data_IF_690209170075
#
_entry.id   IF_690209170075
#
_cell.length_a   1.000
_cell.length_b   1.000
_cell.length_c   1.000
_cell.angle_alpha   90.00
_cell.angle_beta   90.00
_cell.angle_gamma   90.00
#
_symmetry.space_group_name_H-M   'P 1'
#
loop_
_entity.id
_entity.type
_entity.pdbx_description
1 polymer ?
#
# COMPACT_ATOMS: atom_id res chain seq x y z
N UNK A 1 15.79 5.60 -10.56
CA UNK A 1 15.20 6.11 -9.48
C UNK A 1 13.33 5.87 -9.28
N UNK A 2 12.68 5.70 -8.40
CA UNK A 2 11.17 4.94 -8.20
C UNK A 2 11.04 5.76 -7.25
N UNK A 3 9.46 6.08 -7.02
CA UNK A 3 8.54 6.18 -5.67
C UNK A 3 8.17 4.87 -5.06
N UNK A 4 8.12 5.21 -3.52
CA UNK A 4 6.92 4.22 -3.39
C UNK A 4 5.85 4.87 -3.12
N UNK A 5 4.56 3.84 -3.83
CA UNK A 5 3.15 4.10 -3.57
C UNK A 5 2.60 3.25 -1.84
N UNK A 6 2.02 3.78 -1.85
CA UNK A 6 1.53 2.63 -0.47
C UNK A 6 0.21 3.10 -0.10
N UNK A 7 -0.48 2.44 0.06
CA UNK A 7 -2.08 2.17 0.20
C UNK A 7 -2.85 2.17 1.64
N UNK A 8 -1.69 1.98 2.79
CA UNK A 8 -1.79 2.01 4.17
C UNK A 8 -0.86 2.50 5.10
N UNK A 9 -0.01 2.64 4.72
CA UNK A 9 1.02 2.83 5.72
C UNK A 9 1.57 1.49 6.39
N UNK A 10 1.35 0.73 6.66
CA UNK A 10 1.74 -0.46 6.97
C UNK A 10 2.62 -1.32 7.03
N UNK A 11 2.55 -2.49 7.78
CA UNK A 11 3.95 -3.49 7.53
C UNK A 11 4.36 -3.20 6.33
N UNK A 12 3.49 -3.97 5.38
CA UNK A 12 3.48 -4.27 3.75
C UNK A 12 4.66 -3.59 3.41
N UNK A 13 3.63 -2.03 3.15
CA UNK A 13 4.28 -0.91 2.85
C UNK A 13 5.87 -0.34 3.23
N UNK A 14 6.44 -0.69 5.01
CA UNK A 14 7.17 -0.97 5.25
C UNK A 14 8.34 -1.75 4.37
N UNK A 15 8.12 -3.20 4.57
CA UNK A 15 8.53 -4.06 4.20
C UNK A 15 9.11 -3.70 2.38
N UNK A 16 7.81 -3.69 1.87
CA UNK A 16 8.52 -3.49 0.15
C UNK A 16 9.46 -2.08 -0.12
N UNK A 17 9.39 -0.97 0.73
CA UNK A 17 10.48 -0.14 1.18
C UNK A 17 11.68 -0.70 1.17
N UNK A 18 11.94 -1.97 1.85
CA UNK A 18 13.24 -2.63 2.48
C UNK A 18 13.41 -3.24 1.23
N UNK A 19 12.60 -3.49 0.93
CA UNK A 19 13.22 -4.92 -1.09
C UNK A 19 13.37 -3.77 -1.81
N UNK A 20 12.64 -2.74 -2.22
CA UNK A 20 13.43 -1.81 -3.22
C UNK A 20 14.87 -1.23 -3.01
N UNK A 21 15.23 -1.03 -1.71
CA UNK A 21 16.15 -0.69 -1.34
C UNK A 21 17.27 -1.72 -1.69
N UNK A 22 16.86 -2.98 -0.68
CA UNK A 22 17.62 -4.50 -1.39
C UNK A 22 17.60 -4.84 -2.87
N UNK A 23 16.93 -4.09 -3.59
CA UNK A 23 17.36 -4.87 -5.36
C UNK A 23 17.85 -3.57 -5.56
N UNK A 24 18.47 -2.35 -5.03
CA UNK A 24 19.50 -1.58 -5.34
C UNK A 24 18.71 -0.28 -5.88
N UNK A 25 17.37 0.21 -5.63
CA UNK A 25 16.75 1.55 -6.38
C UNK A 25 16.92 2.49 -5.15
N UNK A 26 16.57 3.39 -5.29
CA UNK A 26 16.29 4.79 -4.73
C UNK A 26 15.12 5.02 -4.75
N UNK A 27 14.37 5.14 -3.61
CA UNK A 27 13.10 5.50 -3.44
C UNK A 27 13.47 7.28 -2.97
N UNK A 28 12.85 8.12 -4.11
CA UNK A 28 13.06 9.37 -4.14
C UNK A 28 11.64 10.20 -3.56
N UNK A 29 10.54 9.66 -3.43
CA UNK A 29 9.30 9.88 -3.29
C UNK A 29 8.17 8.73 -2.41
N UNK A 30 7.29 9.79 -1.63
CA UNK A 30 6.45 8.63 -0.91
C UNK A 30 4.85 9.30 -2.03
N UNK A 31 4.06 7.92 -2.30
CA UNK A 31 2.49 8.68 -2.54
C UNK A 31 1.44 7.71 -2.09
N UNK A 32 0.35 8.91 -1.81
CA UNK A 32 -0.81 7.99 -1.20
C UNK A 32 -1.96 8.69 -1.76
N UNK A 33 -3.12 7.68 -1.70
CA UNK A 33 -4.11 8.34 -1.80
C UNK A 33 -5.28 8.13 -0.62
N UNK A 34 -5.98 8.92 -0.30
CA UNK A 34 -6.69 9.38 1.00
C UNK A 34 -8.24 9.46 0.30
N UNK A 35 -9.31 9.53 1.56
CA UNK A 35 -10.48 10.05 1.52
C UNK A 35 -10.62 11.26 1.49
N UNK A 36 -12.23 11.93 0.90
CA UNK A 36 -11.87 13.06 1.22
C UNK A 36 -12.44 13.62 2.46
N UNK A 37 -12.06 14.61 3.08
CA UNK A 37 -12.19 15.24 4.12
C UNK A 37 -13.42 15.14 4.90
N UNK A 38 -14.89 15.70 3.83
CA UNK A 38 -16.02 16.31 3.64
C UNK A 38 -16.98 15.47 3.78
N UNK A 39 -16.54 14.01 3.58
CA UNK A 39 -18.05 13.47 3.70
C UNK A 39 -18.61 12.67 4.75
N UNK A 40 -18.22 12.86 5.75
CA UNK A 40 -18.72 12.07 7.05
C UNK A 40 -18.72 10.89 6.95
N UNK A 41 -18.44 9.88 6.15
CA UNK A 41 -17.99 8.54 6.25
C UNK A 41 -16.92 8.20 6.74
N UNK A 42 -16.79 8.04 8.09
CA UNK A 42 -15.50 7.43 9.04
C UNK A 42 -15.07 6.41 8.12
N UNK A 43 -13.48 6.90 8.03
CA UNK A 43 -12.94 5.86 7.80
C UNK A 43 -12.73 4.63 7.10
N UNK A 44 -13.70 4.07 6.11
CA UNK A 44 -14.72 3.26 5.70
C UNK A 44 -15.19 3.35 4.48
N UNK A 45 -14.67 3.50 3.19
CA UNK A 45 -14.78 3.06 2.01
C UNK A 45 -14.87 2.62 1.46
N UNK A 46 -15.79 1.93 1.09
CA UNK A 46 -16.05 0.41 0.03
C UNK A 46 -15.42 1.00 -1.50
N UNK A 47 -14.23 0.68 -0.44
CA UNK A 47 -13.11 0.57 -1.73
C UNK A 47 -12.33 -1.12 -1.79
N UNK A 48 -11.99 -1.41 -2.98
CA UNK A 48 -11.48 -2.19 -3.20
C UNK A 48 -10.31 -2.10 -2.94
N UNK A 49 -9.33 -1.05 -3.49
CA UNK A 49 -8.09 -0.70 -3.39
C UNK A 49 -7.70 0.23 -2.64
N UNK A 50 -8.14 1.06 -1.90
CA UNK A 50 -7.57 1.56 -0.61
C UNK A 50 -8.10 1.13 0.86
N UNK A 51 -6.96 0.84 1.77
CA UNK A 51 -7.11 0.82 3.22
C UNK A 51 -7.08 1.72 3.72
N UNK A 52 -8.34 2.21 4.42
CA UNK A 52 -8.46 3.67 5.06
C UNK A 52 -7.80 4.07 6.43
N UNK A 53 -7.74 2.76 7.24
CA UNK A 53 -7.40 2.68 8.39
C UNK A 53 -5.53 2.61 8.66
N UNK A 54 -5.04 3.69 9.15
CA UNK A 54 -3.98 4.29 9.85
C UNK A 54 -3.09 4.69 8.44
N UNK A 55 -3.86 5.23 7.80
CA UNK A 55 -3.25 6.46 6.51
C UNK A 55 -2.62 7.38 7.22
N UNK A 56 -3.41 7.85 8.13
CA UNK A 56 -2.00 9.23 9.19
C UNK A 56 -0.65 8.54 9.71
N UNK A 57 -0.45 7.10 9.38
CA UNK A 57 1.07 6.47 10.01
C UNK A 57 2.31 7.07 8.71
N UNK A 58 1.68 7.48 7.20
CA UNK A 58 2.40 8.01 6.38
C UNK A 58 3.11 8.99 6.62
N UNK A 59 2.42 10.01 7.63
CA UNK A 59 2.90 11.19 7.80
C UNK A 59 4.29 11.14 8.47
N UNK A 60 4.09 10.07 9.26
CA UNK A 60 5.51 9.37 9.80
C UNK A 60 6.72 9.08 9.35
N UNK A 61 6.16 8.21 8.33
CA UNK A 61 7.09 8.25 7.65
C UNK A 61 8.09 8.96 6.32
N UNK A 62 7.30 9.90 6.37
CA UNK A 62 8.41 11.39 5.79
C UNK A 62 9.17 11.63 6.94
N UNK A 63 8.60 11.58 8.04
CA UNK A 63 9.64 12.39 8.70
C UNK A 63 10.68 11.58 9.43
N UNK A 64 10.42 10.16 9.23
CA UNK A 64 11.39 9.04 9.37
C UNK A 64 12.81 9.08 8.01
N UNK A 65 11.85 9.21 6.89
CA UNK A 65 12.83 8.55 5.81
C UNK A 65 13.23 10.19 4.81
N UNK A 66 12.67 11.48 5.40
CA UNK A 66 13.30 13.03 4.58
C UNK A 66 12.87 12.42 3.34
N UNK A 67 12.14 12.12 3.09
CA UNK A 67 11.07 12.42 1.27
C UNK A 67 9.93 12.98 1.47
N UNK A 68 9.94 13.29 0.20
CA UNK A 68 8.46 14.05 -0.02
C UNK A 68 7.66 13.18 -0.24
N UNK A 69 6.35 13.44 0.39
CA UNK A 69 5.14 12.93 0.13
C UNK A 69 4.08 14.10 -0.71
N UNK A 70 3.75 12.98 -1.88
CA UNK A 70 2.50 13.38 -2.41
C UNK A 70 1.02 12.94 -2.30
N UNK A 71 0.26 13.67 -1.47
CA UNK A 71 -1.28 13.00 -1.27
C UNK A 71 -2.48 13.69 -2.28
N UNK A 72 -2.68 12.66 -2.78
CA UNK A 72 -4.61 12.92 -3.61
C UNK A 72 -5.60 12.55 -2.78
N UNK A 73 -6.86 13.07 -3.13
CA UNK A 73 -7.74 12.40 -2.46
C UNK A 73 -8.37 11.35 -3.58
N UNK A 74 -9.43 10.53 -3.25
CA UNK A 74 -10.03 9.54 -4.11
C UNK A 74 -11.28 10.07 -4.59
N UNK A 75 -11.48 10.53 -4.79
CA UNK A 75 -12.86 11.35 -5.97
C UNK A 75 -14.03 9.99 -6.46
N UNK A 76 -12.98 8.88 -7.52
CA UNK A 76 -14.14 7.99 -7.94
C UNK A 76 -14.52 7.39 -6.96
N UNK A 77 -14.76 6.46 -7.38
CA UNK A 77 -15.57 4.64 -6.59
C UNK A 77 -14.75 3.86 -7.74
N UNK A 78 -15.08 2.45 -7.28
CA UNK A 78 -14.64 0.99 -8.05
C UNK A 78 -15.94 1.20 -8.99
N UNK A 79 -15.76 1.32 -10.45
CA UNK A 79 -16.76 1.43 -11.56
C UNK A 79 -16.41 0.06 -12.27
N UNK A 80 -14.94 -0.06 -12.27
CA UNK A 80 -14.58 -1.20 -13.30
C UNK A 80 -14.06 -2.45 -12.22
N UNK A 81 -14.68 -3.37 -12.36
CA UNK A 81 -14.24 -4.55 -11.59
C UNK A 81 -14.29 -5.53 -12.26
N UNK A 82 -13.46 -5.28 -13.31
CA UNK A 82 -13.26 -6.77 -14.10
C UNK A 82 -12.04 -6.96 -13.70
N UNK A 83 -11.46 -8.32 -14.52
CA UNK A 83 -10.09 -8.80 -14.41
C UNK A 83 -8.64 -8.01 -15.37
N UNK A 84 -9.42 -7.40 -16.55
CA UNK A 84 -8.71 -6.49 -16.88
C UNK A 84 -9.51 -5.13 -16.68
N UNK A 85 -8.25 -4.22 -16.66
CA UNK A 85 -8.77 -2.90 -16.24
C UNK A 85 -8.68 -2.15 -17.27
N UNK A 86 -9.58 -1.21 -17.97
CA UNK A 86 -9.77 -0.55 -18.81
C UNK A 86 -10.39 1.03 -18.17
N UNK A 87 -9.69 1.83 -18.92
CA UNK A 87 -10.20 3.13 -18.21
C UNK A 87 -10.98 3.31 -18.57
N UNK A 88 -11.86 4.12 -17.01
CA UNK A 88 -13.28 4.76 -16.79
C UNK A 88 -13.38 5.82 -16.26
N UNK A 89 -14.46 6.59 -16.77
CA UNK A 89 -14.84 8.08 -16.27
C UNK A 89 -15.09 7.21 -15.03
N UNK A 90 -15.00 8.41 -13.43
CA UNK A 90 -15.15 8.35 -12.48
C UNK A 90 -14.64 7.25 -11.63
N UNK A 91 -13.59 6.28 -11.90
CA UNK A 91 -13.03 5.33 -11.20
C UNK A 91 -11.87 5.68 -10.60
N UNK A 92 -11.64 5.25 -9.45
CA UNK A 92 -10.96 5.34 -8.02
C UNK A 92 -9.42 5.36 -9.14
N UNK A 93 -9.15 4.41 -9.79
CA UNK A 93 -8.22 4.14 -10.30
C UNK A 93 -7.56 5.77 -11.33
N UNK A 94 -8.28 6.13 -11.86
CA UNK A 94 -7.91 7.63 -12.56
C UNK A 94 -7.16 8.57 -11.41
N UNK A 95 -8.23 8.82 -10.39
CA UNK A 95 -7.24 9.37 -9.53
C UNK A 95 -5.67 9.06 -8.92
N UNK A 96 -5.62 7.56 -9.52
CA UNK A 96 -4.56 6.78 -8.86
C UNK A 96 -3.37 7.58 -9.96
N UNK A 97 -4.11 7.06 -11.26
CA UNK A 97 -3.23 7.79 -12.72
C UNK A 97 -2.50 9.48 -12.45
N UNK A 98 -3.21 10.10 -11.57
CA UNK A 98 -3.13 11.34 -11.99
C UNK A 98 -2.22 11.61 -11.07
N UNK A 99 -2.22 11.11 -9.25
CA UNK A 99 -1.57 11.46 -8.31
C UNK A 99 0.03 10.75 -9.12
N UNK A 100 0.21 9.48 -9.34
CA UNK A 100 1.37 9.15 -10.51
C UNK A 100 2.04 9.65 -11.41
N UNK A 101 1.34 10.44 -12.07
CA UNK A 101 1.62 11.50 -13.45
C UNK A 101 1.70 12.56 -12.67
N UNK A 102 1.57 13.24 -11.41
CA UNK A 102 2.56 14.75 -10.39
C UNK A 102 3.57 13.95 -10.41
N UNK A 103 3.86 12.90 -9.53
CA UNK A 103 5.06 12.37 -9.10
C UNK A 103 6.02 12.29 -9.98
N UNK A 104 5.99 11.51 -10.80
CA UNK A 104 6.83 11.49 -12.08
C UNK A 104 6.78 12.71 -12.85
N UNK A 105 6.45 13.67 -12.78
CA UNK A 105 6.59 15.14 -13.70
C UNK A 105 7.36 15.67 -12.75
N UNK A 106 7.50 15.96 -11.42
CA UNK A 106 8.06 16.46 -10.47
C UNK A 106 9.28 15.63 -9.93
N UNK A 107 9.02 14.65 -9.64
CA UNK A 107 10.39 13.75 -9.06
C UNK A 107 11.65 12.56 -10.48
N UNK A 108 10.71 12.99 -11.86
CA UNK A 108 11.48 12.49 -12.48
C UNK A 108 11.60 10.96 -12.64
N UNK A 109 11.04 10.09 -11.77
CA UNK A 109 10.91 8.67 -11.64
C UNK A 109 11.09 7.78 -12.88
N UNK A 110 11.25 6.68 -12.99
CA UNK A 110 11.06 5.55 -13.80
C UNK A 110 10.19 4.20 -13.55
N UNK A 111 10.21 4.48 -12.03
CA UNK A 111 9.26 3.25 -11.70
C UNK A 111 8.57 3.62 -10.82
N UNK A 112 7.38 2.75 -10.57
CA UNK A 112 6.32 2.82 -9.07
C UNK A 112 6.95 1.36 -8.12
N UNK A 113 6.70 1.37 -6.89
CA UNK A 113 7.01 0.20 -6.09
C UNK A 113 5.79 0.42 -5.18
N UNK A 114 4.95 -0.86 -5.30
CA UNK A 114 3.68 -0.72 -4.72
C UNK A 114 3.26 -2.48 -3.81
N UNK A 115 3.52 -2.22 -2.46
CA UNK A 115 3.35 -3.18 -1.41
C UNK A 115 1.96 -4.13 -1.04
N UNK A 116 1.53 -4.63 -2.51
CA UNK A 116 -0.12 -5.34 -2.90
C UNK A 116 0.72 -6.61 -2.51
N UNK A 117 0.28 -7.43 -1.87
CA UNK A 117 0.67 -9.23 -1.81
C UNK A 117 -0.27 -10.04 -2.71
N UNK A 118 -1.45 -10.05 -2.35
CA UNK A 118 -2.46 -11.32 -2.83
C UNK A 118 -3.61 -10.19 -3.95
N UNK A 119 -3.90 -9.40 -3.83
CA UNK A 119 -4.93 -8.49 -4.60
C UNK A 119 -4.62 -8.32 -6.26
N UNK A 120 -4.94 -9.07 -6.75
CA UNK A 120 -4.55 -9.13 -8.72
C UNK A 120 -5.70 -8.29 -8.84
N UNK A 121 -6.65 -7.56 -8.31
CA UNK A 121 -7.23 -6.10 -8.44
C UNK A 121 -6.35 -4.93 -8.43
N UNK A 122 -6.03 -5.27 -7.38
CA UNK A 122 -4.99 -4.06 -7.04
C UNK A 122 -3.46 -3.82 -8.22
N UNK A 123 -2.97 -4.92 -8.24
CA UNK A 123 -1.77 -5.25 -9.49
C UNK A 123 -1.86 -4.34 -10.46
N UNK A 124 -3.36 -5.43 -11.17
CA UNK A 124 -3.54 -5.34 -12.67
C UNK A 124 -3.53 -3.85 -12.92
N UNK A 125 -4.42 -2.91 -11.89
CA UNK A 125 -4.73 -1.22 -11.63
C UNK A 125 -3.41 -0.78 -11.94
N UNK A 126 -2.62 -1.10 -11.14
CA UNK A 126 -1.48 -0.22 -11.36
C UNK A 126 -0.80 -0.54 -12.34
N UNK A 127 -0.35 -1.64 -12.88
CA UNK A 127 -0.16 -2.03 -14.03
C UNK A 127 -0.27 -1.68 -15.44
N UNK A 128 -1.85 -1.42 -15.16
CA UNK A 128 -2.34 -0.11 -16.20
C UNK A 128 -2.04 0.99 -16.22
N UNK A 129 -2.16 1.74 -15.21
CA UNK A 129 -1.42 3.52 -14.72
C UNK A 129 0.04 3.31 -14.95
N UNK A 130 1.23 2.18 -14.94
CA UNK A 130 2.48 2.35 -15.27
C UNK A 130 2.68 2.24 -16.58
N UNK A 131 1.65 1.09 -17.35
CA UNK A 131 1.84 1.60 -19.06
C UNK A 131 1.68 2.00 -19.06
N UNK A 132 0.77 3.27 -18.98
CA UNK A 132 0.27 4.50 -19.30
C UNK A 132 1.01 5.63 -19.26
N UNK A 133 1.42 5.83 -18.33
CA UNK A 133 2.64 6.57 -17.59
C UNK A 133 4.03 6.39 -18.04
N UNK A 134 4.22 5.28 -19.18
CA UNK A 134 5.87 4.57 -19.19
C UNK A 134 6.45 4.66 -18.17
N UNK A 135 6.03 3.95 -16.65
CA UNK A 135 7.09 3.70 -15.38
C UNK A 135 6.97 2.33 -15.44
N UNK A 136 8.35 1.63 -14.88
CA UNK A 136 8.23 0.62 -14.14
C UNK A 136 7.72 0.01 -13.28
N UNK A 137 6.37 -0.99 -13.26
CA UNK A 137 5.58 -1.48 -11.61
C UNK A 137 7.07 -2.44 -11.05
N UNK A 138 7.01 -2.30 -10.03
CA UNK A 138 7.73 -2.94 -9.35
C UNK A 138 7.03 -3.59 -7.86
N UNK A 139 6.50 -4.73 -7.83
CA UNK A 139 5.49 -5.48 -7.01
C UNK A 139 6.47 -6.58 -6.66
N UNK A 140 7.23 -6.56 -5.62
CA UNK A 140 8.56 -7.35 -4.92
C UNK A 140 7.16 -8.43 -4.27
N UNK A 141 6.06 -8.07 -3.16
CA UNK A 141 5.87 -8.63 -2.53
C UNK A 141 4.49 -10.14 -2.56
N UNK A 142 4.26 -9.68 -4.47
CA UNK A 142 3.36 -10.36 -4.94
C UNK A 142 3.35 -11.85 -5.52
N UNK A 143 1.90 -12.45 -5.12
CA UNK A 143 2.01 -13.64 -5.11
C UNK A 143 3.20 -14.25 -3.85
N UNK A 144 3.86 -14.06 -2.87
CA UNK A 144 4.96 -14.07 -1.81
C UNK A 144 3.83 -15.06 -0.93
N UNK A 145 4.38 -16.16 -0.37
CA UNK A 145 3.62 -16.86 0.37
C UNK A 145 3.75 -16.19 1.94
N UNK A 146 2.84 -16.24 2.53
CA UNK A 146 2.78 -15.09 3.53
C UNK A 146 2.77 -15.40 4.77
N UNK A 147 3.41 -16.42 4.96
CA UNK A 147 4.09 -17.23 6.03
C UNK A 147 5.49 -17.28 6.09
N UNK A 148 6.26 -16.77 5.01
CA UNK A 148 7.39 -16.57 4.83
C UNK A 148 8.04 -15.43 4.81
N UNK A 149 6.70 -14.70 4.14
CA UNK A 149 7.32 -13.13 4.12
C UNK A 149 6.73 -12.44 6.03
N UNK A 150 5.37 -13.27 6.81
CA UNK A 150 5.93 -12.79 7.97
C UNK A 150 7.19 -12.59 8.76
N UNK A 151 7.50 -14.31 8.45
CA UNK A 151 8.72 -14.68 8.90
C UNK A 151 9.84 -14.13 8.62
N UNK A 152 10.03 -13.45 7.04
CA UNK A 152 11.11 -12.32 6.82
C UNK A 152 11.41 -10.86 7.67
N UNK A 153 9.66 -10.54 7.98
CA UNK A 153 9.40 -9.46 8.35
C UNK A 153 10.08 -9.02 9.68
N UNK A 154 9.67 -10.03 10.38
CA UNK A 154 10.21 -10.09 11.97
C UNK A 154 11.32 -10.21 12.00
N UNK A 155 12.42 -10.86 11.09
CA UNK A 155 13.52 -11.47 10.88
C UNK A 155 14.59 -10.24 10.41
N UNK A 156 13.67 -9.44 9.58
CA UNK A 156 13.94 -7.98 9.44
C UNK A 156 13.74 -7.04 10.42
N UNK A 157 13.72 -7.45 11.38
CA UNK A 157 13.40 -6.34 13.14
C UNK A 157 12.20 -5.48 12.81
N UNK A 158 11.86 -5.49 11.57
CA UNK A 158 10.09 -4.62 11.60
C UNK A 158 9.46 -4.68 12.91
N UNK A 159 9.36 -3.73 13.48
CA UNK A 159 8.16 -3.15 14.27
C UNK A 159 6.91 -3.08 14.05
N UNK A 160 6.06 -4.41 13.49
CA UNK A 160 4.93 -3.74 13.56
C UNK A 160 4.16 -4.18 14.49
N UNK A 161 3.01 -3.01 15.20
CA UNK A 161 1.86 -3.41 16.31
C UNK A 161 0.66 -3.63 15.59
N UNK A 162 0.10 -4.56 16.01
CA UNK A 162 -1.48 -5.00 15.09
C UNK A 162 -2.64 -3.54 15.72
N UNK A 163 -3.27 -3.39 14.88
CA UNK A 163 -4.40 -1.89 15.30
C UNK A 163 -5.47 -1.95 15.10
N UNK A 164 -6.03 -3.13 14.58
CA UNK A 164 -7.30 -3.65 14.43
C UNK A 164 -6.82 -5.09 13.66
N UNK A 165 -8.08 -5.81 14.09
CA UNK A 165 -8.03 -7.40 13.98
C UNK A 165 -9.97 -7.58 13.21
N UNK A 166 -9.87 -8.33 12.15
CA UNK A 166 -10.98 -8.39 11.75
C UNK A 166 -11.25 -10.20 11.16
N UNK A 167 -10.62 -11.00 11.59
CA UNK A 167 -10.53 -12.14 11.04
C UNK A 167 -11.12 -13.47 12.14
N UNK A 168 -12.23 -14.40 11.93
CA UNK A 168 -12.30 -15.52 13.18
C UNK A 168 -11.21 -16.22 14.03
N UNK A 169 -11.19 -16.21 15.43
CA UNK A 169 -10.22 -16.64 15.88
C UNK A 169 -8.99 -15.59 16.46
N UNK A 170 -9.37 -14.43 16.10
CA UNK A 170 -8.60 -12.87 16.79
C UNK A 170 -9.65 -12.50 17.37
N UNK A 171 -9.11 -12.30 18.76
CA UNK A 171 -9.69 -11.61 19.95
C UNK A 171 -9.03 -10.03 20.23
N UNK A 172 -10.27 -9.02 19.53
CA UNK A 172 -9.14 -7.73 19.92
C UNK A 172 -9.02 -7.05 21.35
N UNK A 173 -9.36 -8.16 22.61
CA UNK A 173 -8.90 -7.38 23.75
C UNK A 173 -7.54 -8.00 24.01
N UNK A 174 -7.24 -9.57 23.48
CA UNK A 174 -6.05 -10.44 23.70
C UNK A 174 -4.99 -9.74 22.97
N UNK A 175 -5.42 -9.49 21.72
CA UNK A 175 -4.31 -9.24 20.21
C UNK A 175 -3.84 -7.49 19.82
N UNK A 176 -4.69 -6.97 20.18
CA UNK A 176 -4.61 -5.30 20.00
C UNK A 176 -3.27 -5.18 20.70
N UNK A 177 -2.33 -4.16 20.11
CA UNK A 177 -1.39 -3.52 21.08
C UNK A 177 -0.07 -4.84 20.81
N UNK A 178 -0.20 -5.64 20.60
CA UNK A 178 1.15 -6.99 20.67
C UNK A 178 1.98 -6.44 19.02
N UNK A 179 2.82 -7.19 18.87
CA UNK A 179 4.06 -6.62 17.95
C UNK A 179 3.81 -8.18 17.33
N UNK A 180 3.93 -7.71 16.07
CA UNK A 180 3.94 -8.84 15.33
C UNK A 180 4.52 -10.31 15.08
N UNK A 181 5.86 -10.00 15.74
CA UNK A 181 6.66 -11.21 16.54
C UNK A 181 6.20 -11.87 18.03
N UNK A 182 4.97 -11.38 18.41
CA UNK A 182 4.59 -11.49 19.57
C UNK A 182 2.84 -12.47 19.29
N UNK A 183 2.68 -11.81 17.97
CA UNK A 183 1.40 -12.25 17.33
C UNK A 183 1.75 -13.59 15.76
N UNK A 184 2.74 -13.97 15.94
CA UNK A 184 3.43 -14.85 14.55
C UNK A 184 2.91 -16.55 14.74
N UNK A 185 2.91 -17.00 15.91
CA UNK A 185 2.73 -18.45 16.22
C UNK A 185 0.67 -18.41 15.95
N UNK A 186 0.05 -16.88 16.36
CA UNK A 186 -1.21 -16.65 16.36
C UNK A 186 -1.89 -17.05 14.78
N UNK A 187 -1.17 -16.43 14.41
CA UNK A 187 -1.31 -15.75 12.83
C UNK A 187 -1.09 -16.68 11.72
N UNK A 188 0.00 -17.84 12.06
CA UNK A 188 0.40 -18.91 11.04
C UNK A 188 -0.59 -20.13 11.62
N UNK A 189 -1.54 -20.00 12.59
CA UNK A 189 -2.74 -20.85 12.71
C UNK A 189 -4.71 -20.88 12.09
N UNK A 190 -4.22 -19.44 12.22
CA UNK A 190 -5.17 -18.63 11.51
C UNK A 190 -5.44 -18.30 9.69
N UNK A 191 -4.63 -18.49 9.29
CA UNK A 191 -3.55 -18.44 7.89
C UNK A 191 -4.07 -19.49 7.12
#
# INVERSE_FOLDING_TARGET
>A
PLFSFSYSGGKDSCYNMMQCVAAGHQIVALANLRPAENTGQTDELDSYMYQTVGHHAIDLYVDALDLPLYRGFIKGTSVNTDRVYTACQEDEVEDLYQLMKLVKDKEGVEGVSVGAILSDYQRVRVEDVCRRLNLQPLAYLWHWNQEVLLKEMISSNIQAIIIKVAAFGLDPDKHLGKTLGEMEPILLEVS
#
